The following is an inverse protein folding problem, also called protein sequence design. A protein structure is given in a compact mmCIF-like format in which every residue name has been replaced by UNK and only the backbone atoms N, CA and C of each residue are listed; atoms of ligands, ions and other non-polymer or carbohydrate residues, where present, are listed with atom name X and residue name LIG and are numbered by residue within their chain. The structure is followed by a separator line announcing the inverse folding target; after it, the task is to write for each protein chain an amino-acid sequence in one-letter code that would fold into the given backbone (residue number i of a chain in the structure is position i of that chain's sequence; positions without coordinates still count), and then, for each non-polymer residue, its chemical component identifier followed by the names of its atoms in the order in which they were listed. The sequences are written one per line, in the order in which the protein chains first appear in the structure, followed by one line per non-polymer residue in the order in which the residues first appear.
data_IF_015762556317
#
_entry.id   IF_015762556317
#
_cell.length_a   1.000
_cell.length_b   1.000
_cell.length_c   1.000
_cell.angle_alpha   90.00
_cell.angle_beta   90.00
_cell.angle_gamma   90.00
#
_symmetry.space_group_name_H-M   'P 1'
#
loop_
_entity.id
_entity.type
_entity.pdbx_description
1 polymer ?
#
# COMPACT_ATOMS: atom_id res chain seq x y z
N UNK A 1 -2.74 -16.26 -20.39
CA UNK A 1 -1.89 -17.75 -20.20
C UNK A 1 -1.83 -17.80 -19.01
N UNK A 2 -1.43 -19.09 -18.04
CA UNK A 2 -1.64 -19.17 -16.92
C UNK A 2 -0.48 -18.43 -15.99
N UNK A 3 0.58 -17.91 -16.63
CA UNK A 3 1.90 -17.17 -16.01
C UNK A 3 0.86 -15.60 -15.55
N UNK A 4 0.28 -15.12 -16.88
CA UNK A 4 -0.58 -13.45 -16.79
C UNK A 4 -1.52 -14.08 -15.51
N UNK A 5 -2.44 -14.91 -15.30
CA UNK A 5 -2.87 -14.64 -14.63
C UNK A 5 -2.38 -15.16 -13.02
N UNK A 6 -1.85 -15.80 -12.60
CA UNK A 6 -0.66 -16.14 -11.58
C UNK A 6 -0.08 -14.65 -11.10
N UNK A 7 0.81 -13.68 -12.17
CA UNK A 7 0.87 -12.32 -12.04
C UNK A 7 0.33 -11.58 -11.55
N UNK A 8 -1.07 -11.81 -11.48
CA UNK A 8 -2.18 -11.00 -11.47
C UNK A 8 -3.09 -11.30 -10.35
N UNK A 9 -3.20 -12.14 -10.05
CA UNK A 9 -3.46 -12.49 -8.54
C UNK A 9 -2.29 -12.33 -7.57
N UNK A 10 -0.93 -12.53 -7.88
CA UNK A 10 -0.22 -12.22 -6.94
C UNK A 10 -0.20 -10.61 -6.52
N UNK A 11 -0.10 -10.16 -7.81
CA UNK A 11 -0.30 -8.50 -7.78
C UNK A 11 -1.58 -8.41 -6.88
N UNK A 12 -2.09 -8.77 -7.12
CA UNK A 12 -3.56 -8.14 -6.50
C UNK A 12 -3.89 -8.30 -4.46
N UNK A 13 -2.77 -9.67 -4.22
CA UNK A 13 -3.04 -10.33 -2.92
C UNK A 13 -2.07 -9.25 -1.98
N UNK A 14 -0.79 -8.90 -3.05
CA UNK A 14 0.48 -8.32 -2.26
C UNK A 14 0.01 -6.66 -2.22
N UNK A 15 -0.80 -6.31 -3.46
CA UNK A 15 -1.29 -4.87 -3.64
C UNK A 15 0.21 -4.02 -4.32
N UNK A 16 0.86 -5.01 -5.43
CA UNK A 16 1.98 -4.47 -5.86
C UNK A 16 1.31 -4.20 -7.23
N UNK A 17 1.25 -3.13 -7.39
CA UNK A 17 1.72 -2.47 -9.29
C UNK A 17 2.55 -2.08 -9.61
N UNK A 18 2.97 -2.63 -11.31
CA UNK A 18 3.84 -2.02 -11.62
C UNK A 18 4.18 -0.28 -11.89
N UNK A 19 4.80 -0.13 -11.42
CA UNK A 19 5.27 1.61 -12.45
C UNK A 19 5.41 1.66 -13.71
N UNK A 20 4.28 2.13 -14.07
CA UNK A 20 4.23 2.01 -15.82
C UNK A 20 5.03 3.69 -15.90
N UNK A 21 5.92 3.86 -16.09
CA UNK A 21 6.53 5.43 -16.85
C UNK A 21 6.84 4.77 -18.16
N UNK A 22 5.80 6.00 -19.04
CA UNK A 22 6.10 6.37 -20.70
C UNK A 22 7.14 7.46 -20.88
N UNK A 23 8.34 7.20 -21.30
CA UNK A 23 8.80 8.24 -21.49
C UNK A 23 8.14 8.84 -22.94
N UNK A 24 8.06 10.42 -22.58
CA UNK A 24 7.91 11.38 -23.93
C UNK A 24 8.47 10.95 -25.04
N UNK A 25 10.12 10.97 -24.84
CA UNK A 25 11.07 10.73 -25.95
C UNK A 25 11.83 10.23 -25.74
N UNK A 26 12.90 10.46 -26.64
CA UNK A 26 14.50 9.49 -26.90
C UNK A 26 15.12 9.78 -25.70
N UNK A 27 15.70 11.27 -25.43
CA UNK A 27 16.51 11.66 -24.25
C UNK A 27 15.68 11.42 -22.70
N UNK A 28 14.56 11.64 -23.08
CA UNK A 28 13.94 11.05 -21.73
C UNK A 28 13.90 10.05 -21.38
N UNK A 29 13.64 8.67 -22.36
CA UNK A 29 13.59 7.07 -22.15
C UNK A 29 15.42 7.01 -21.74
N UNK A 30 16.37 7.62 -22.21
CA UNK A 30 17.82 7.22 -21.64
C UNK A 30 17.84 8.02 -20.56
N UNK A 31 17.46 8.74 -20.00
CA UNK A 31 17.75 9.25 -18.83
C UNK A 31 16.67 8.53 -17.66
N UNK A 32 15.77 8.03 -18.26
CA UNK A 32 14.87 6.96 -17.07
C UNK A 32 15.99 5.71 -17.00
N UNK A 33 16.72 5.30 -18.42
CA UNK A 33 17.26 3.93 -17.85
C UNK A 33 18.44 4.35 -17.00
N UNK A 34 18.82 5.20 -17.60
CA UNK A 34 20.46 5.83 -16.45
C UNK A 34 20.15 5.95 -15.14
N UNK A 35 19.01 6.34 -14.68
CA UNK A 35 18.49 6.94 -12.92
C UNK A 35 18.24 5.04 -12.42
N UNK A 36 17.24 4.26 -13.29
CA UNK A 36 17.36 2.83 -12.68
C UNK A 36 18.53 2.56 -12.70
N UNK A 37 19.07 2.60 -13.31
CA UNK A 37 20.62 1.64 -13.13
C UNK A 37 21.40 2.14 -12.11
N UNK A 38 21.36 3.43 -12.22
CA UNK A 38 21.98 4.04 -10.60
C UNK A 38 21.35 3.96 -9.31
N UNK A 39 19.81 3.90 -9.36
CA UNK A 39 19.29 3.19 -7.95
C UNK A 39 19.49 1.91 -8.39
N UNK A 40 19.60 0.66 -9.01
CA UNK A 40 20.34 -0.53 -8.75
C UNK A 40 21.65 -0.80 -8.52
N UNK A 41 22.47 0.24 -9.29
CA UNK A 41 24.12 0.09 -8.44
C UNK A 41 23.92 0.63 -7.22
N UNK A 42 23.10 1.38 -6.84
CA UNK A 42 22.99 2.01 -5.16
C UNK A 42 22.94 0.74 -4.06
N UNK A 43 21.52 0.40 -4.65
CA UNK A 43 21.06 -1.06 -3.75
C UNK A 43 21.63 -2.59 -3.72
N UNK A 44 22.37 -2.47 -4.97
CA UNK A 44 22.99 -4.04 -5.64
C UNK A 44 23.35 -4.72 -4.26
N UNK A 45 23.66 -4.39 -3.54
CA UNK A 45 24.54 -5.36 -2.09
C UNK A 45 23.73 -4.84 -0.59
N UNK A 46 22.43 -4.18 -0.90
CA UNK A 46 22.13 -3.61 0.18
C UNK A 46 21.20 -5.32 1.08
N UNK A 47 21.57 -5.49 2.12
CA UNK A 47 21.60 -6.71 2.43
C UNK A 47 19.56 -6.78 2.53
N UNK A 48 18.79 -7.84 1.91
CA UNK A 48 17.31 -7.90 2.81
C UNK A 48 16.51 -7.95 4.02
N UNK A 49 15.83 -6.64 3.86
CA UNK A 49 15.41 -6.44 5.41
C UNK A 49 13.56 -6.65 4.63
N UNK A 50 13.01 -7.71 5.50
CA UNK A 50 11.13 -8.17 5.60
C UNK A 50 10.54 -6.88 5.77
N UNK A 51 9.51 -6.49 5.05
CA UNK A 51 8.81 -5.72 4.75
C UNK A 51 7.76 -6.10 5.69
N UNK A 52 7.52 -7.66 5.75
CA UNK A 52 6.06 -8.13 6.47
C UNK A 52 6.34 -8.11 8.11
N UNK A 53 8.14 -8.36 8.70
CA UNK A 53 8.08 -8.66 10.05
C UNK A 53 7.58 -7.31 11.08
N UNK A 54 7.84 -5.94 9.88
CA UNK A 54 7.43 -4.68 10.88
C UNK A 54 6.55 -4.18 10.64
N UNK A 55 5.55 -5.12 9.20
CA UNK A 55 3.94 -5.07 9.22
C UNK A 55 2.97 -5.89 10.02
N UNK A 56 3.41 -6.78 10.62
CA UNK A 56 2.81 -7.54 11.46
C UNK A 56 2.88 -7.36 12.65
N UNK A 57 4.41 -7.04 13.27
CA UNK A 57 4.47 -6.20 14.95
C UNK A 57 3.62 -5.25 14.45
N UNK A 58 3.87 -3.87 14.04
CA UNK A 58 2.77 -2.90 13.86
C UNK A 58 0.89 -3.70 13.91
N UNK A 59 0.85 -4.07 13.67
CA UNK A 59 -0.79 -4.53 13.37
C UNK A 59 -1.00 -5.40 14.81
N UNK A 60 0.13 -6.19 15.21
CA UNK A 60 -0.58 -6.86 16.59
C UNK A 60 -0.14 -5.51 17.41
N UNK A 61 0.36 -4.32 17.18
CA UNK A 61 0.28 -3.41 18.91
C UNK A 61 -1.01 -2.86 18.48
N UNK A 62 -1.41 -2.93 17.33
CA UNK A 62 -2.47 -1.66 16.80
C UNK A 62 -3.91 -1.84 17.70
N UNK A 63 -4.33 -0.73 18.55
CA UNK A 63 -5.56 -1.37 19.22
C UNK A 63 -6.75 -1.48 18.32
N UNK A 64 -6.83 -1.27 17.27
CA UNK A 64 -7.90 -1.52 16.28
C UNK A 64 -7.74 -2.81 15.57
N UNK A 65 -6.54 -3.51 15.69
CA UNK A 65 -6.44 -4.30 14.86
C UNK A 65 -7.17 -5.63 15.62
N UNK A 66 -7.82 -6.09 14.77
CA UNK A 66 -8.96 -8.17 15.42
C UNK A 66 -8.00 -9.12 15.99
N UNK A 67 -7.06 -9.33 15.39
CA UNK A 67 -6.51 -10.76 15.22
C UNK A 67 -5.34 -10.85 16.53
N UNK A 68 -5.32 -11.73 17.38
CA UNK A 68 -4.59 -12.19 18.30
C UNK A 68 -3.18 -12.37 17.92
N UNK A 69 -1.69 -12.63 17.96
CA UNK A 69 -0.42 -13.73 17.12
C UNK A 69 -0.70 -14.89 17.54
N UNK A 70 -1.59 -15.50 18.22
CA UNK A 70 -1.90 -16.88 17.42
C UNK A 70 -2.51 -17.31 16.97
N UNK A 71 -3.68 -16.10 16.60
CA UNK A 71 -4.78 -16.12 15.72
C UNK A 71 -4.04 -15.69 14.12
N UNK A 72 -3.25 -15.13 13.91
CA UNK A 72 -2.60 -15.15 12.67
C UNK A 72 -1.72 -15.68 12.30
N UNK A 73 -1.35 -17.34 12.78
CA UNK A 73 -1.16 -18.56 12.14
C UNK A 73 -1.91 -19.05 11.62
N UNK A 74 -3.50 -19.21 11.08
CA UNK A 74 -4.30 -19.36 10.93
C UNK A 74 -5.25 -18.47 9.54
N UNK A 75 -4.86 -17.60 9.98
CA UNK A 75 -5.07 -16.02 8.90
C UNK A 75 -4.27 -16.86 7.68
N UNK A 76 -5.20 -16.54 6.63
CA UNK A 76 -4.85 -16.36 5.26
C UNK A 76 -3.88 -14.99 4.82
N UNK A 77 -3.16 -14.91 4.00
CA UNK A 77 -2.57 -13.86 3.41
C UNK A 77 -3.30 -12.79 2.67
N UNK A 78 -4.09 -13.48 2.02
CA UNK A 78 -5.39 -12.38 1.38
C UNK A 78 -6.30 -11.23 2.86
N UNK A 79 -6.68 -12.41 3.54
CA UNK A 79 -7.54 -11.68 5.01
C UNK A 79 -6.47 -10.76 5.99
N UNK A 80 -5.31 -11.44 5.74
CA UNK A 80 -4.67 -9.97 6.54
C UNK A 80 -4.66 -9.30 6.17
N UNK A 81 -4.07 -9.22 4.38
CA UNK A 81 -3.77 -7.95 3.89
C UNK A 81 -5.28 -6.83 3.64
N UNK A 82 -6.25 -7.77 3.57
CA UNK A 82 -7.44 -6.80 3.76
C UNK A 82 -7.98 -6.30 4.85
N UNK A 83 -7.36 -7.01 6.18
CA UNK A 83 -7.63 -6.18 7.19
C UNK A 83 -6.64 -5.32 7.51
N UNK A 84 -5.56 -4.91 7.12
CA UNK A 84 -4.54 -4.07 7.12
C UNK A 84 -4.69 -2.70 6.31
N UNK A 85 -5.37 -3.58 5.12
CA UNK A 85 -5.95 -1.94 4.11
C UNK A 85 -6.90 -1.29 4.87
N UNK A 86 -8.02 -1.98 5.17
CA UNK A 86 -8.90 -1.73 5.93
C UNK A 86 -8.70 -1.27 7.08
N UNK A 87 -7.78 -1.54 7.73
CA UNK A 87 -7.63 -0.57 9.29
C UNK A 87 -6.63 0.41 8.86
N UNK A 88 -6.21 1.09 7.90
CA UNK A 88 -5.48 1.91 7.11
C UNK A 88 -6.26 3.08 6.81
N UNK A 89 -7.23 2.48 5.98
CA UNK A 89 -8.78 3.16 5.59
C UNK A 89 -9.85 4.24 6.86
N UNK A 90 -9.47 3.08 7.75
CA UNK A 90 -10.21 3.53 9.02
C UNK A 90 -9.53 4.66 9.51
N UNK A 91 -8.16 4.53 9.92
CA UNK A 91 -7.09 5.44 10.60
C UNK A 91 -7.28 6.98 9.45
N UNK A 92 -7.10 6.90 8.66
CA UNK A 92 -6.78 8.05 7.35
C UNK A 92 -8.16 8.51 7.49
N UNK A 93 -9.25 7.62 7.47
CA UNK A 93 -10.76 8.42 7.18
C UNK A 93 -10.98 9.53 8.66
N UNK A 94 -10.27 8.63 9.87
CA UNK A 94 -10.97 9.33 11.31
C UNK A 94 -10.01 10.23 11.51
N UNK A 95 -8.77 10.39 11.23
CA UNK A 95 -7.21 11.43 11.17
C UNK A 95 -8.29 12.81 10.43
N UNK A 96 -8.71 12.49 9.20
CA UNK A 96 -9.22 13.47 8.17
C UNK A 96 -10.79 14.35 8.82
N UNK A 97 -11.29 13.23 9.76
CA UNK A 97 -12.46 13.97 10.68
C UNK A 97 -12.37 14.59 11.47
N UNK A 98 -11.51 14.25 12.27
CA UNK A 98 -11.01 14.98 13.52
C UNK A 98 -10.02 15.91 12.86
N UNK A 99 -9.45 16.26 12.29
CA UNK A 99 -8.75 17.43 11.59
C UNK A 99 -10.14 18.52 10.91
N UNK A 100 -11.19 17.96 10.45
CA UNK A 100 -12.00 18.80 10.12
C UNK A 100 -12.77 19.60 11.17
N UNK A 101 -13.20 18.44 12.43
CA UNK A 101 -13.69 18.95 13.60
C UNK A 101 -13.17 19.76 14.57
N UNK A 102 -11.90 20.08 13.97
CA UNK A 102 -10.80 20.75 14.74
C UNK A 102 -10.53 22.00 14.22
N UNK A 103 -11.15 22.17 12.86
CA UNK A 103 -11.02 23.18 12.16
C UNK A 103 -9.72 23.74 11.51
N UNK A 104 -8.89 22.51 11.61
CA UNK A 104 -7.49 22.08 11.07
C UNK A 104 -6.91 22.32 9.33
N UNK A 105 -8.93 21.82 8.90
CA UNK A 105 -8.56 20.89 7.80
C UNK A 105 -10.05 21.10 7.00
N UNK A 106 -9.79 22.06 5.88
CA UNK A 106 -11.10 22.45 5.18
C UNK A 106 -11.52 21.09 4.30
N UNK A 107 -12.87 20.96 5.15
CA UNK A 107 -13.53 19.89 4.44
C UNK A 107 -14.41 20.07 3.07
N UNK A 108 -14.18 21.55 2.09
CA UNK A 108 -14.44 21.93 0.93
C UNK A 108 -13.19 20.88 0.02
N UNK A 109 -12.06 21.29 0.34
CA UNK A 109 -11.32 20.72 -0.03
C UNK A 109 -10.27 19.27 -0.43
N UNK A 110 -11.27 18.33 0.28
CA UNK A 110 -11.39 16.99 0.36
C UNK A 110 -12.27 16.52 -0.33
N UNK A 111 -12.22 15.15 -0.91
CA UNK A 111 -12.99 14.27 -1.07
C UNK A 111 -13.67 13.41 -0.62
N UNK A 112 -15.25 13.40 -0.93
CA UNK A 112 -15.99 13.06 0.23
C UNK A 112 -15.39 11.92 0.42
N UNK A 113 -15.58 10.75 -0.64
CA UNK A 113 -14.97 9.42 -0.22
C UNK A 113 -13.78 9.57 0.58
N UNK A 114 -12.83 10.30 0.73
CA UNK A 114 -11.86 10.39 1.99
C UNK A 114 -12.56 9.89 2.91
N UNK A 115 -13.40 10.28 3.29
CA UNK A 115 -13.97 10.57 5.04
C UNK A 115 -14.75 9.42 5.34
N UNK A 116 -15.17 8.55 3.99
CA UNK A 116 -16.20 7.32 4.28
C UNK A 116 -14.68 6.22 4.68
N UNK A 117 -14.70 5.65 5.83
CA UNK A 117 -14.45 4.42 6.20
C UNK A 117 -14.80 3.36 5.39
N UNK A 118 -15.52 2.99 4.84
CA UNK A 118 -16.51 2.16 4.58
C UNK A 118 -16.06 1.88 3.12
N UNK A 119 -15.64 2.79 2.21
CA UNK A 119 -15.18 3.11 0.57
C UNK A 119 -14.71 1.66 0.38
N UNK A 120 -15.03 0.94 -0.84
CA UNK A 120 -14.34 0.30 -1.44
C UNK A 120 -12.31 0.62 -1.51
N UNK A 121 -11.61 -0.47 -1.13
CA UNK A 121 -10.31 -0.23 -1.24
C UNK A 121 -10.06 -0.52 -2.94
N UNK A 122 -10.04 0.39 -4.08
CA UNK A 122 -9.71 0.30 -5.14
C UNK A 122 -8.60 -0.06 -5.32
N UNK A 123 -8.23 -1.13 -5.73
CA UNK A 123 -6.51 -1.56 -6.25
C UNK A 123 -6.59 -0.50 -7.45
N UNK A 124 -5.15 0.97 -6.99
CA UNK A 124 -5.56 1.56 -8.28
C UNK A 124 -5.07 1.25 -9.11
N UNK A 125 -5.63 1.00 -10.43
CA UNK A 125 -5.03 0.62 -11.89
C UNK A 125 -3.70 1.50 -12.30
#
# INVERSE_FOLDING_TARGET
TAYLQMASYLRAMFNIYPKIEKARGKSTKEWMIEEDRNVFEQHKNDVYKSTLLPLISTCLNHPGFKYKKNELREVGIVEFMDSVQRLQVYESSTALLKGIYSGFVDASKIDKNELNFMREISLKN
#
